data_IF_301428841480
#
_entry.id   IF_301428841480
#
_cell.length_a   1.000
_cell.length_b   1.000
_cell.length_c   1.000
_cell.angle_alpha   90.00
_cell.angle_beta   90.00
_cell.angle_gamma   90.00
#
_symmetry.space_group_name_H-M   'P 1'
#
loop_
_entity.id
_entity.type
_entity.pdbx_description
1 polymer ?
#
# COMPACT_ATOMS: atom_id res chain seq x y z
N UNK A 1 -13.51 -3.93 -23.16
CA UNK A 1 -13.35 -2.68 -23.55
C UNK A 1 -13.31 -2.21 -21.89
N UNK A 2 -12.04 -1.79 -21.34
CA UNK A 2 -12.12 -1.76 -20.29
C UNK A 2 -11.93 -0.14 -19.58
N UNK A 3 -13.15 0.45 -18.85
CA UNK A 3 -13.61 1.47 -18.55
C UNK A 3 -12.61 1.70 -17.77
N UNK A 4 -11.47 3.00 -17.83
CA UNK A 4 -10.81 3.13 -16.90
C UNK A 4 -11.35 4.67 -16.44
N UNK A 5 -11.66 4.69 -15.26
CA UNK A 5 -11.93 6.46 -14.33
C UNK A 5 -10.67 7.69 -14.89
N UNK A 6 -9.88 7.26 -15.36
CA UNK A 6 -8.92 8.33 -15.71
C UNK A 6 -9.29 9.04 -17.28
N UNK A 7 -10.12 8.30 -17.75
CA UNK A 7 -11.00 9.11 -19.19
C UNK A 7 -12.23 9.68 -18.93
N UNK A 8 -12.89 9.91 -17.80
CA UNK A 8 -14.22 10.31 -17.29
C UNK A 8 -15.01 11.19 -17.91
N UNK A 9 -13.77 12.04 -18.24
CA UNK A 9 -14.21 13.49 -18.37
C UNK A 9 -14.18 14.17 -20.10
N UNK A 10 -12.98 12.69 -21.02
CA UNK A 10 -12.77 12.86 -22.21
C UNK A 10 -14.41 12.18 -23.30
N UNK A 11 -14.91 12.91 -24.12
CA UNK A 11 -16.04 13.70 -25.00
C UNK A 11 -15.59 12.95 -26.10
N UNK A 12 -14.65 12.75 -26.74
CA UNK A 12 -14.22 12.18 -27.84
C UNK A 12 -13.98 10.44 -28.02
N UNK A 13 -13.62 10.33 -29.34
CA UNK A 13 -12.98 8.84 -29.41
C UNK A 13 -11.34 8.71 -28.30
N UNK A 14 -11.99 6.88 -27.18
CA UNK A 14 -10.67 6.61 -26.82
C UNK A 14 -9.66 6.73 -27.88
N UNK A 15 -8.25 6.84 -27.10
CA UNK A 15 -7.36 6.63 -27.89
C UNK A 15 -6.58 5.38 -27.73
N UNK A 16 -6.00 4.82 -29.08
CA UNK A 16 -6.21 3.09 -29.47
C UNK A 16 -4.55 3.37 -28.84
N UNK A 17 -4.18 2.32 -27.82
CA UNK A 17 -2.71 2.00 -27.25
C UNK A 17 -2.49 0.75 -27.64
N UNK A 18 -1.11 1.09 -29.05
CA UNK A 18 -0.77 0.07 -29.22
C UNK A 18 0.07 -0.83 -27.93
N UNK A 19 0.54 -1.81 -27.43
CA UNK A 19 1.25 -2.86 -26.79
C UNK A 19 1.32 -4.16 -26.91
N UNK A 20 2.37 -4.45 -26.40
CA UNK A 20 2.93 -6.56 -26.23
C UNK A 20 2.04 -7.04 -25.96
N UNK A 21 0.65 -8.10 -26.05
CA UNK A 21 0.65 -9.26 -25.10
C UNK A 21 1.64 -10.50 -24.88
N UNK A 22 1.46 -10.57 -23.48
CA UNK A 22 2.49 -11.84 -23.43
C UNK A 22 1.98 -12.89 -22.49
N UNK A 23 2.17 -13.98 -23.17
CA UNK A 23 1.17 -15.42 -23.11
C UNK A 23 1.96 -16.09 -22.07
N UNK A 24 1.78 -16.08 -20.61
CA UNK A 24 2.16 -16.54 -19.61
C UNK A 24 1.30 -18.20 -19.52
N UNK A 25 2.19 -19.07 -19.95
CA UNK A 25 1.51 -20.77 -19.32
C UNK A 25 1.58 -20.96 -17.72
N UNK A 26 1.01 -21.16 -17.68
CA UNK A 26 0.98 -22.35 -15.80
C UNK A 26 1.10 -23.19 -15.61
N UNK A 27 2.53 -23.93 -15.11
CA UNK A 27 2.58 -25.31 -15.26
C UNK A 27 1.38 -26.04 -14.23
N UNK A 28 1.19 -25.49 -13.19
CA UNK A 28 0.82 -26.00 -12.37
C UNK A 28 0.54 -25.04 -11.02
N UNK A 29 -1.06 -25.26 -11.03
CA UNK A 29 -1.14 -24.57 -9.73
C UNK A 29 -0.83 -25.55 -8.12
N UNK A 30 -1.29 -24.65 -6.87
CA UNK A 30 -0.90 -25.57 -5.54
C UNK A 30 -2.32 -26.39 -5.60
N UNK A 31 -3.52 -26.04 -5.82
CA UNK A 31 -4.63 -26.27 -5.74
C UNK A 31 -5.15 -27.78 -7.01
N UNK A 32 -4.34 -27.97 -7.87
CA UNK A 32 -4.15 -29.27 -8.45
C UNK A 32 -5.17 -29.03 -9.87
N UNK A 33 -5.89 -27.99 -10.18
CA UNK A 33 -6.40 -27.76 -11.08
C UNK A 33 -5.59 -27.22 -12.42
N UNK A 34 -5.97 -27.31 -13.77
CA UNK A 34 -5.49 -26.37 -15.13
C UNK A 34 -5.63 -25.12 -15.22
N UNK A 35 -4.51 -24.30 -14.69
CA UNK A 35 -4.45 -23.02 -14.27
C UNK A 35 -5.11 -22.31 -16.54
N UNK A 36 -5.83 -21.77 -16.09
CA UNK A 36 -5.79 -20.65 -17.36
C UNK A 36 -4.67 -20.12 -17.82
N UNK A 37 -4.05 -19.78 -18.67
CA UNK A 37 -2.97 -18.86 -19.35
C UNK A 37 -3.43 -17.30 -18.63
N UNK A 38 -2.14 -16.64 -18.43
CA UNK A 38 -2.37 -15.32 -18.05
C UNK A 38 -1.97 -14.71 -19.13
N UNK A 39 -2.80 -13.26 -19.49
CA UNK A 39 -2.20 -12.55 -20.13
C UNK A 39 -1.91 -11.22 -20.03
N UNK A 40 -0.59 -10.75 -19.54
CA UNK A 40 -0.64 -9.25 -18.98
C UNK A 40 -0.01 -8.40 -20.36
N UNK A 41 -0.21 -7.53 -20.61
CA UNK A 41 -0.21 -6.62 -21.69
C UNK A 41 0.10 -4.97 -21.12
N UNK A 42 2.03 -5.30 -21.13
CA UNK A 42 2.79 -3.87 -21.42
C UNK A 42 2.47 -3.03 -22.98
N UNK A 43 1.79 -1.60 -22.35
CA UNK A 43 2.20 -0.60 -23.44
C UNK A 43 2.99 -0.59 -24.22
N UNK A 44 4.12 -1.12 -23.93
CA UNK A 44 5.50 -1.05 -24.82
C UNK A 44 4.99 -1.86 -26.11
N UNK A 45 5.43 -1.25 -27.05
CA UNK A 45 5.42 -1.64 -28.61
C UNK A 45 7.12 -2.45 -29.02
N UNK A 46 7.51 -3.67 -29.73
CA UNK A 46 8.57 -4.10 -30.24
C UNK A 46 9.44 -4.53 -28.90
N UNK A 47 8.99 -5.30 -27.88
CA UNK A 47 9.92 -6.25 -26.95
C UNK A 47 10.40 -6.88 -27.04
N UNK A 48 12.12 -7.10 -26.84
CA UNK A 48 12.90 -8.14 -26.83
C UNK A 48 12.69 -9.54 -25.97
N UNK A 49 12.98 -10.30 -25.82
CA UNK A 49 12.65 -11.68 -25.30
C UNK A 49 13.19 -11.44 -24.18
N UNK A 50 14.31 -10.46 -23.50
CA UNK A 50 14.71 -10.57 -22.31
C UNK A 50 13.93 -9.02 -21.65
N UNK A 51 12.93 -8.02 -22.18
CA UNK A 51 12.03 -7.46 -22.06
C UNK A 51 10.92 -8.06 -21.81
N UNK A 52 10.48 -8.92 -22.40
CA UNK A 52 9.15 -9.92 -22.41
C UNK A 52 9.42 -10.93 -20.82
N UNK A 53 10.90 -11.16 -20.30
CA UNK A 53 10.97 -12.02 -19.48
C UNK A 53 10.72 -11.24 -17.89
N UNK A 54 11.75 -9.90 -18.20
CA UNK A 54 11.96 -9.15 -17.18
C UNK A 54 9.90 -8.51 -16.64
N UNK A 55 9.47 -8.49 -17.64
CA UNK A 55 7.95 -8.10 -17.42
C UNK A 55 7.33 -8.90 -16.63
N UNK A 56 7.38 -10.55 -17.12
CA UNK A 56 6.88 -11.37 -16.81
C UNK A 56 7.21 -11.46 -15.28
N UNK A 57 8.50 -11.22 -14.93
CA UNK A 57 9.16 -11.45 -13.38
C UNK A 57 8.46 -10.36 -12.81
N UNK A 58 8.32 -9.19 -13.30
CA UNK A 58 7.34 -8.01 -12.44
C UNK A 58 6.21 -8.32 -12.02
N UNK A 59 5.55 -9.01 -13.05
CA UNK A 59 3.79 -9.35 -12.96
C UNK A 59 3.68 -10.50 -12.05
N UNK A 60 4.47 -11.58 -11.70
CA UNK A 60 4.69 -12.20 -10.58
C UNK A 60 4.95 -11.83 -9.59
N UNK A 61 5.48 -10.73 -9.14
CA UNK A 61 6.00 -9.98 -8.31
C UNK A 61 4.86 -9.24 -7.49
N UNK A 62 3.78 -9.12 -8.34
CA UNK A 62 2.53 -7.79 -8.13
C UNK A 62 1.81 -8.50 -6.81
N UNK A 63 2.07 -9.46 -6.26
CA UNK A 63 0.92 -10.20 -5.21
C UNK A 63 2.12 -9.38 -4.21
N UNK A 64 3.10 -9.15 -4.07
CA UNK A 64 4.28 -8.84 -3.06
C UNK A 64 3.45 -7.48 -2.48
N UNK A 65 2.93 -6.63 -3.53
CA UNK A 65 2.03 -4.85 -3.22
C UNK A 65 0.81 -5.67 -1.98
N UNK A 66 0.17 -6.73 -2.23
CA UNK A 66 -0.98 -6.91 -1.65
C UNK A 66 -0.25 -7.30 -0.01
N UNK A 67 0.52 -8.01 0.02
CA UNK A 67 1.56 -7.99 1.05
C UNK A 67 1.88 -6.65 2.02
N UNK A 68 2.43 -5.99 1.20
CA UNK A 68 2.85 -4.20 1.64
C UNK A 68 1.91 -3.62 1.89
N UNK A 69 0.60 -3.92 1.37
CA UNK A 69 -0.64 -3.25 2.05
C UNK A 69 -1.48 -3.85 2.93
N UNK A 70 -1.19 -4.72 3.51
CA UNK A 70 -1.41 -5.87 4.33
C UNK A 70 -0.98 -5.49 5.69
N UNK A 71 0.08 -5.01 5.59
CA UNK A 71 1.07 -5.19 6.51
C UNK A 71 1.17 -3.72 7.04
N UNK A 72 1.28 -2.52 5.72
CA UNK A 72 0.78 -1.19 6.52
C UNK A 72 -0.84 -1.24 6.90
N UNK A 73 -1.41 -1.42 6.28
CA UNK A 73 -2.86 -1.46 6.99
C UNK A 73 -3.56 -1.94 8.45
N UNK A 74 -2.49 -3.44 8.58
CA UNK A 74 -2.60 -4.18 9.35
C UNK A 74 -2.22 -3.91 10.73
N UNK A 75 -0.46 -4.17 10.35
CA UNK A 75 0.44 -4.20 11.28
C UNK A 75 1.01 -2.50 11.79
N UNK A 76 1.16 -1.43 10.54
CA UNK A 76 1.24 -0.03 10.66
C UNK A 76 0.43 0.77 10.88
N UNK A 77 -0.62 0.05 11.11
CA UNK A 77 -2.06 0.43 11.30
C UNK A 77 -2.11 2.13 10.62
N UNK A 78 -1.97 1.69 9.44
CA UNK A 78 -2.32 3.24 8.32
C UNK A 78 -3.40 3.50 8.18
N UNK A 79 -4.36 3.05 8.93
CA UNK A 79 -5.90 3.11 8.67
C UNK A 79 -6.43 3.57 9.73
N UNK A 80 -6.05 3.33 11.10
CA UNK A 80 -5.99 3.65 12.24
C UNK A 80 -5.93 5.30 12.55
N UNK A 81 -5.59 5.81 12.62
CA UNK A 81 -5.52 7.53 12.73
C UNK A 81 -6.96 8.17 12.22
N UNK A 82 -7.40 8.79 12.90
CA UNK A 82 -8.81 9.80 12.61
C UNK A 82 -8.28 11.13 12.05
N UNK A 83 -7.53 11.24 10.78
CA UNK A 83 -7.22 12.35 9.99
C UNK A 83 -8.05 13.19 9.62
N UNK A 84 -8.08 14.15 9.83
CA UNK A 84 -9.31 15.70 9.39
C UNK A 84 -8.77 16.08 8.45
N UNK A 85 -7.15 16.19 7.98
CA UNK A 85 -7.54 17.16 6.61
C UNK A 85 -6.62 16.00 5.72
N UNK A 86 -6.70 16.34 4.15
CA UNK A 86 -5.83 15.64 3.10
C UNK A 86 -4.07 15.69 3.71
N UNK A 87 -3.73 16.43 3.85
CA UNK A 87 -2.24 16.81 3.85
C UNK A 87 -2.01 15.85 5.19
N UNK A 88 -3.03 15.59 6.46
CA UNK A 88 -2.29 14.99 7.63
C UNK A 88 -2.67 13.28 7.34
N UNK A 89 -3.55 13.33 6.27
CA UNK A 89 -3.33 12.07 5.56
C UNK A 89 -2.21 11.95 4.93
N UNK A 90 -1.90 12.45 4.19
CA UNK A 90 -0.42 12.04 3.14
C UNK A 90 0.90 12.10 3.84
N UNK A 91 1.37 13.12 4.96
CA UNK A 91 2.03 12.95 6.03
C UNK A 91 1.98 11.96 6.63
N UNK A 92 0.92 11.03 7.00
CA UNK A 92 0.66 9.98 7.93
C UNK A 92 0.96 8.93 6.88
N UNK A 93 0.93 8.89 5.79
CA UNK A 93 1.54 7.98 4.47
C UNK A 93 3.07 7.80 4.44
N UNK A 94 3.51 9.07 4.58
CA UNK A 94 4.80 9.08 4.32
C UNK A 94 5.65 8.62 5.58
N UNK A 95 4.87 8.67 6.95
CA UNK A 95 5.58 8.15 8.41
C UNK A 95 5.36 6.18 8.15
N UNK A 96 4.50 5.95 7.33
CA UNK A 96 3.78 4.56 7.25
C UNK A 96 4.85 4.20 6.22
N UNK A 97 5.21 4.75 5.49
CA UNK A 97 6.34 4.13 4.49
C UNK A 97 7.52 4.24 4.98
N UNK A 98 8.28 5.41 5.68
CA UNK A 98 9.25 5.33 5.94
C UNK A 98 10.06 4.09 7.17
N UNK A 99 8.50 3.97 8.40
CA UNK A 99 8.78 2.70 9.04
C UNK A 99 8.52 1.82 8.26
N UNK A 100 7.61 1.20 7.27
CA UNK A 100 8.33 0.25 6.42
C UNK A 100 9.32 0.10 5.95
N UNK A 101 9.71 1.12 5.60
CA UNK A 101 11.51 1.15 5.08
C UNK A 101 12.33 0.91 5.97
N UNK A 102 12.08 1.54 6.81
CA UNK A 102 13.04 1.17 8.14
C UNK A 102 13.19 -0.45 8.80
N UNK A 103 12.03 -1.19 8.60
CA UNK A 103 11.73 -2.29 9.27
C UNK A 103 12.38 -3.74 7.90
N UNK A 104 12.45 -3.04 6.66
CA UNK A 104 12.63 -3.78 5.34
C UNK A 104 13.99 -3.67 5.51
N UNK A 105 14.89 -2.18 5.69
CA UNK A 105 16.50 -2.29 5.47
C UNK A 105 17.16 -3.24 6.31
N UNK A 106 16.96 -3.74 8.09
CA UNK A 106 17.80 -4.62 8.70
C UNK A 106 17.62 -5.85 8.11
N UNK A 107 16.86 -6.59 7.42
CA UNK A 107 15.99 -7.63 6.92
C UNK A 107 17.45 -8.93 6.88
N UNK A 108 18.61 -8.35 6.60
CA UNK A 108 19.61 -9.08 6.42
C UNK A 108 20.44 -9.77 8.12
N UNK A 109 20.20 -8.36 8.56
CA UNK A 109 20.63 -8.40 9.91
C UNK A 109 20.07 -9.00 11.64
N UNK A 110 18.52 -9.16 10.94
CA UNK A 110 17.40 -9.30 12.12
C UNK A 110 17.50 -10.76 12.33
N UNK A 111 17.36 -11.46 13.32
CA UNK A 111 17.26 -12.77 13.54
C UNK A 111 15.92 -13.64 13.26
N UNK A 112 15.70 -14.26 13.62
CA UNK A 112 14.63 -15.01 12.82
C UNK A 112 14.05 -15.16 14.02
N UNK A 113 13.18 -14.55 15.02
CA UNK A 113 12.49 -14.63 16.07
C UNK A 113 11.16 -15.14 15.31
N UNK A 114 10.73 -16.64 15.13
CA UNK A 114 9.75 -17.48 14.44
C UNK A 114 9.00 -17.71 15.99
N UNK A 115 7.63 -17.96 15.62
CA UNK A 115 6.87 -19.12 16.58
C UNK A 115 7.41 -20.18 16.55
N UNK A 116 6.65 -21.33 17.15
CA UNK A 116 7.04 -22.59 17.37
C UNK A 116 7.15 -23.58 15.92
N UNK A 117 5.40 -22.74 15.35
CA UNK A 117 4.88 -23.45 14.37
C UNK A 117 5.07 -22.80 13.08
N UNK A 118 5.58 -21.70 12.87
CA UNK A 118 6.61 -21.04 11.70
C UNK A 118 7.39 -21.95 11.30
N UNK A 119 7.47 -22.20 10.02
CA UNK A 119 8.79 -22.74 9.29
C UNK A 119 9.91 -21.79 9.23
N UNK A 120 11.37 -22.48 9.43
CA UNK A 120 12.27 -21.18 9.29
C UNK A 120 12.58 -20.67 8.03
N UNK A 121 13.29 -19.57 7.77
CA UNK A 121 12.94 -18.79 6.97
C UNK A 121 14.93 -18.23 6.86
N UNK A 122 15.37 -18.64 5.46
CA UNK A 122 16.70 -18.33 5.17
C UNK A 122 17.11 -16.77 5.59
N UNK A 123 18.59 -16.42 6.05
CA UNK A 123 18.75 -15.06 6.73
C UNK A 123 18.51 -14.55 5.36
N UNK A 124 18.26 -12.77 5.41
CA UNK A 124 18.15 -12.08 4.61
C UNK A 124 16.68 -12.37 3.46
N UNK A 125 15.83 -13.52 3.71
CA UNK A 125 14.67 -14.04 3.15
C UNK A 125 13.52 -13.61 4.14
N UNK A 126 13.70 -12.80 5.43
CA UNK A 126 12.66 -12.63 6.47
C UNK A 126 11.55 -11.55 5.73
N UNK A 127 10.21 -12.37 6.44
CA UNK A 127 9.55 -10.64 5.94
C UNK A 127 9.51 -9.92 6.64
N UNK A 128 9.14 -8.39 6.12
CA UNK A 128 8.67 -7.35 7.13
C UNK A 128 8.02 -7.91 8.45
N UNK A 129 7.41 -8.43 8.70
CA UNK A 129 6.10 -9.20 9.92
C UNK A 129 7.59 -9.61 10.68
N UNK A 130 8.20 -10.44 10.42
CA UNK A 130 9.00 -10.97 11.13
C UNK A 130 10.25 -10.32 11.69
N UNK A 131 10.88 -9.34 10.66
CA UNK A 131 12.09 -8.67 11.23
C UNK A 131 11.17 -7.96 11.99
N UNK A 132 9.95 -6.96 11.66
CA UNK A 132 9.58 -6.00 13.14
C UNK A 132 9.50 -6.75 14.45
N UNK A 133 9.53 -8.38 14.45
CA UNK A 133 9.45 -8.94 15.96
C UNK A 133 10.89 -8.68 16.24
N UNK A 134 11.68 -8.85 15.95
CA UNK A 134 13.19 -8.60 16.39
C UNK A 134 13.44 -6.94 16.29
N UNK A 135 13.07 -6.35 15.66
CA UNK A 135 13.44 -4.93 15.25
C UNK A 135 13.83 -4.47 16.52
N UNK A 136 12.94 -4.85 17.61
CA UNK A 136 13.66 -3.98 18.74
C UNK A 136 15.07 -4.03 19.39
N UNK A 137 15.43 -5.34 19.50
CA UNK A 137 17.14 -5.77 19.48
C UNK A 137 18.25 -5.10 17.98
N UNK A 138 17.26 -4.59 16.92
CA UNK A 138 18.33 -3.88 16.19
C UNK A 138 18.03 -2.36 16.43
N UNK A 139 17.30 -1.95 16.97
CA UNK A 139 16.54 -0.56 17.27
C UNK A 139 18.10 0.76 17.62
N UNK A 140 18.79 -0.15 18.36
CA UNK A 140 19.99 0.32 19.32
C UNK A 140 21.03 0.20 18.41
N UNK A 141 21.66 -0.84 17.94
CA UNK A 141 22.75 -0.47 17.06
C UNK A 141 23.15 0.22 15.33
N UNK A 142 21.86 1.07 15.13
CA UNK A 142 22.21 1.98 13.96
C UNK A 142 22.28 3.32 14.62
N UNK A 143 23.59 3.58 14.39
CA UNK A 143 23.44 5.25 14.32
C UNK A 143 22.50 5.72 14.16
N UNK A 144 21.86 6.90 15.31
CA UNK A 144 20.82 7.61 15.21
C UNK A 144 21.46 9.05 14.41
N UNK A 145 21.00 9.65 13.72
CA UNK A 145 21.20 10.55 12.90
C UNK A 145 20.79 12.05 14.13
N UNK A 146 19.51 11.81 15.00
CA UNK A 146 18.82 12.87 15.49
C UNK A 146 19.73 13.28 16.90
N UNK A 147 19.59 14.15 16.59
CA UNK A 147 20.58 15.12 18.08
C UNK A 147 19.29 14.82 19.29
N UNK A 148 20.09 13.93 20.42
CA UNK A 148 19.49 14.40 21.88
C UNK A 148 18.03 15.03 22.01
N UNK A 149 16.88 15.02 22.52
CA UNK A 149 16.19 15.83 22.34
C UNK A 149 16.31 16.98 23.42
N UNK A 150 15.37 17.95 23.24
CA UNK A 150 15.49 19.14 24.29
C UNK A 150 15.00 18.87 25.46
N UNK A 151 15.58 18.83 26.79
CA UNK A 151 15.11 18.55 28.22
C UNK A 151 13.73 19.22 27.84
N UNK A 152 12.69 18.69 28.26
CA UNK A 152 11.00 19.70 28.58
C UNK A 152 10.37 18.84 29.81
N UNK A 153 9.98 19.64 30.62
CA UNK A 153 8.76 19.13 31.74
C UNK A 153 7.75 19.31 31.00
N UNK A 154 7.05 17.67 31.50
CA UNK A 154 5.38 17.94 31.16
C UNK A 154 5.28 19.51 31.05
N UNK A 155 4.10 20.18 30.15
CA UNK A 155 3.66 20.98 30.72
C UNK A 155 2.26 21.00 31.83
N UNK A 156 2.01 22.06 32.33
CA UNK A 156 0.94 21.69 33.99
C UNK A 156 -0.46 21.06 33.30
N UNK A 157 -0.79 20.54 31.91
CA UNK A 157 -1.76 19.71 31.81
C UNK A 157 -2.99 20.81 31.74
N UNK A 158 -3.88 20.00 31.15
CA UNK A 158 -5.20 21.00 31.14
C UNK A 158 -6.43 21.56 32.20
N UNK A 159 -6.21 22.38 32.93
CA UNK A 159 -6.79 23.10 34.30
C UNK A 159 -8.38 22.05 34.33
N UNK A 160 -8.13 21.35 35.19
CA UNK A 160 -9.56 20.51 35.59
C UNK A 160 -10.73 21.13 35.77
N UNK A 161 -11.41 20.47 34.95
CA UNK A 161 -13.16 21.39 34.65
C UNK A 161 -12.89 22.23 33.14
N UNK A 162 -11.77 22.26 32.54
CA UNK A 162 -11.94 23.24 31.53
C UNK A 162 -12.57 22.52 30.67
N UNK A 163 -13.66 23.24 29.20
CA UNK A 163 -14.44 22.04 28.33
C UNK A 163 -13.80 22.53 26.73
N UNK A 164 -13.47 21.93 25.87
CA UNK A 164 -12.98 22.47 25.07
C UNK A 164 -13.71 23.31 23.98
N UNK A 165 -12.92 24.80 23.81
CA UNK A 165 -14.19 25.88 23.43
C UNK A 165 -14.11 25.86 21.62
N UNK A 166 -13.55 24.95 21.34
CA UNK A 166 -13.54 24.34 19.34
C UNK A 166 -13.66 23.08 19.78
N UNK A 167 -15.33 22.71 19.81
CA UNK A 167 -15.45 21.30 19.13
C UNK A 167 -15.00 21.01 17.50
N UNK A 168 -14.71 19.89 17.40
CA UNK A 168 -14.12 19.28 16.02
C UNK A 168 -15.57 19.82 14.74
N UNK A 169 -15.46 20.28 13.71
CA UNK A 169 -16.84 20.25 12.81
C UNK A 169 -16.81 19.12 12.65
N UNK A 170 -18.29 17.86 12.56
CA UNK A 170 -18.57 17.39 12.49
C UNK A 170 -19.35 17.30 10.65
N UNK A 171 -18.72 16.76 9.64
CA UNK A 171 -19.52 16.58 8.26
C UNK A 171 -20.45 15.24 8.80
N UNK A 172 -21.49 15.60 8.05
CA UNK A 172 -22.57 14.55 8.50
C UNK A 172 -22.01 13.57 6.82
N UNK A 173 -21.81 12.20 7.76
CA UNK A 173 -21.15 10.85 6.38
C UNK A 173 -22.02 11.04 5.85
N UNK A 174 -22.61 11.85 4.90
CA UNK A 174 -23.62 11.24 3.53
C UNK A 174 -23.74 9.69 3.31
N UNK A 175 -24.97 9.56 3.56
CA UNK A 175 -25.23 8.20 3.08
C UNK A 175 -24.93 8.00 1.56
N UNK A 176 -24.36 6.90 1.48
CA UNK A 176 -23.90 6.59 0.07
C UNK A 176 -24.95 6.99 -1.25
N UNK A 177 -25.19 8.47 -1.74
CA UNK A 177 -25.79 9.03 -2.81
C UNK A 177 -25.51 8.04 -3.81
N UNK A 178 -26.68 6.87 -3.90
CA UNK A 178 -26.85 5.88 -5.04
C UNK A 178 -25.97 6.71 -6.54
N UNK A 179 -24.30 6.54 -7.15
CA UNK A 179 -24.18 7.29 -8.31
C UNK A 179 -24.88 6.22 -9.16
N UNK A 180 -25.43 7.43 -10.35
CA UNK A 180 -26.34 7.00 -11.18
C UNK A 180 -25.24 5.84 -11.91
N UNK A 181 -25.89 4.73 -12.17
CA UNK A 181 -24.98 3.91 -12.79
C UNK A 181 -24.65 3.88 -14.23
N UNK A 182 -25.49 4.86 -14.89
CA UNK A 182 -25.12 5.06 -16.25
C UNK A 182 -24.83 6.93 -16.79
N UNK A 183 -24.13 7.02 -17.46
CA UNK A 183 -23.96 8.49 -17.92
C UNK A 183 -25.30 9.19 -18.44
N UNK A 184 -26.30 8.43 -19.11
CA UNK A 184 -28.14 9.01 -19.64
C UNK A 184 -28.62 9.19 -17.91
N UNK A 185 -28.49 9.12 -16.91
CA UNK A 185 -28.95 9.23 -15.43
C UNK A 185 -28.48 10.21 -15.02
N UNK A 186 -26.91 10.14 -15.11
CA UNK A 186 -26.30 11.29 -14.54
C UNK A 186 -26.66 12.59 -15.28
N UNK A 187 -27.37 12.44 -16.60
CA UNK A 187 -27.49 13.42 -17.39
C UNK A 187 -28.66 14.09 -17.26
N UNK A 188 -29.92 13.51 -16.63
CA UNK A 188 -31.02 13.40 -16.33
C UNK A 188 -30.72 14.64 -15.01
N UNK A 189 -30.07 14.10 -14.31
CA UNK A 189 -29.88 14.81 -13.09
C UNK A 189 -28.89 16.31 -13.27
N UNK A 190 -28.89 16.72 -14.07
CA UNK A 190 -28.14 18.05 -13.93
C UNK A 190 -29.76 18.87 -14.33
N UNK A 191 -29.61 20.19 -13.67
CA UNK A 191 -30.69 21.16 -13.97
C UNK A 191 -30.28 21.62 -15.57
#
# INVERSE_FOLDING_TARGET
>A
MIRCSAWIDRTGELPVIEGTLIRLQVDRLPGGHDPPPLWPWPSATGLSGEDADVRRQAFLRRFDLEHAFRLMKQTLEWTRPKLRTPEAGERWTWLTIAAHTRIRLPRGAAADLRRPWEKPAEPGRLTPARVRRGFRNLRPHPHCPARAPKPSTPGPGRRLGSKNRRPATRYDVGKTVKRPESITERNLLKP
#
